data_IF_146000248664
#
_entry.id   IF_146000248664
#
_cell.length_a   1.000
_cell.length_b   1.000
_cell.length_c   1.000
_cell.angle_alpha   90.00
_cell.angle_beta   90.00
_cell.angle_gamma   90.00
#
_symmetry.space_group_name_H-M   'P 1'
#
loop_
_entity.id
_entity.type
_entity.pdbx_description
1 polymer ?
#
# COMPACT_ATOMS: atom_id res chain seq x y z
N UNK A 1 -26.55 2.67 -1.17
CA UNK A 1 -24.98 1.94 -1.30
C UNK A 1 -24.47 3.16 -1.67
N UNK A 2 -23.44 3.18 -1.03
CA UNK A 2 -22.58 4.78 -1.72
C UNK A 2 -21.36 4.22 -2.00
N UNK A 3 -20.85 4.91 -3.09
CA UNK A 3 -19.83 4.96 -3.46
C UNK A 3 -18.56 5.71 -3.28
N UNK A 4 -17.12 5.21 -3.01
CA UNK A 4 -16.18 5.81 -2.02
C UNK A 4 -15.55 6.49 -3.01
N UNK A 5 -15.19 7.62 -3.07
CA UNK A 5 -14.75 8.44 -3.62
C UNK A 5 -13.52 8.38 -3.38
N UNK A 6 -12.10 8.38 -4.44
CA UNK A 6 -10.59 8.02 -4.10
C UNK A 6 -10.18 9.26 -4.94
N UNK A 7 -9.34 10.12 -4.12
CA UNK A 7 -8.60 11.00 -4.45
C UNK A 7 -7.31 10.35 -4.42
N UNK A 8 -6.35 10.69 -5.34
CA UNK A 8 -5.23 10.31 -6.10
C UNK A 8 -4.14 11.03 -5.72
N UNK A 9 -3.35 11.11 -4.58
CA UNK A 9 -2.23 12.25 -3.71
C UNK A 9 -1.06 11.99 -4.46
N UNK A 10 -0.83 11.05 -5.19
CA UNK A 10 0.36 11.07 -6.19
C UNK A 10 0.57 10.08 -7.71
N UNK A 11 1.45 9.65 -7.89
CA UNK A 11 1.39 9.42 -9.43
C UNK A 11 2.06 7.65 -8.32
N UNK A 12 1.06 6.28 -9.78
CA UNK A 12 0.86 5.00 -9.39
C UNK A 12 2.41 4.45 -9.30
N UNK A 13 3.11 3.62 -8.80
CA UNK A 13 4.54 3.56 -9.27
C UNK A 13 4.63 1.97 -8.91
N UNK A 14 5.32 1.12 -9.53
CA UNK A 14 5.92 0.08 -8.69
C UNK A 14 6.91 -0.04 -7.71
N UNK A 15 6.29 -0.72 -6.55
CA UNK A 15 7.27 -0.88 -5.66
C UNK A 15 7.91 -2.09 -4.89
N UNK A 16 9.03 -1.75 -4.67
CA UNK A 16 9.88 -3.35 -4.54
C UNK A 16 10.89 -3.54 -3.19
N UNK A 17 10.95 -2.18 -2.95
CA UNK A 17 12.32 -1.71 -1.49
C UNK A 17 11.10 -1.24 -0.77
N UNK A 18 11.08 -1.07 0.33
CA UNK A 18 10.66 -0.47 1.63
C UNK A 18 10.42 0.65 0.89
N UNK A 19 8.82 1.66 1.65
CA UNK A 19 9.37 3.27 0.89
C UNK A 19 7.81 3.52 1.57
N UNK A 20 7.57 4.28 2.52
CA UNK A 20 6.79 5.83 2.99
C UNK A 20 5.39 5.53 2.45
N UNK A 21 5.84 5.67 0.93
CA UNK A 21 4.77 5.65 0.13
C UNK A 21 4.16 7.25 -0.56
N UNK A 22 5.35 8.15 -0.57
CA UNK A 22 4.93 9.64 -0.24
C UNK A 22 4.50 9.98 1.23
N UNK A 23 4.91 9.50 2.05
CA UNK A 23 4.10 9.51 3.27
C UNK A 23 3.00 9.64 3.93
N UNK A 24 1.90 8.71 2.92
CA UNK A 24 0.54 8.56 2.80
C UNK A 24 0.52 8.16 4.02
N UNK A 25 -1.20 8.54 4.43
CA UNK A 25 -1.94 8.22 5.36
C UNK A 25 -2.51 6.84 4.81
N UNK A 26 -3.19 6.60 3.65
CA UNK A 26 -3.85 5.48 3.18
C UNK A 26 -3.06 5.33 1.78
N UNK A 27 -2.69 4.23 1.46
CA UNK A 27 -2.13 3.99 0.21
C UNK A 27 -3.02 2.24 -0.44
N UNK A 28 -3.07 2.81 -1.59
CA UNK A 28 -3.97 1.65 -2.67
C UNK A 28 -2.98 0.70 -3.10
N UNK A 29 -2.84 -0.72 -2.79
CA UNK A 29 -2.68 -1.09 -3.10
C UNK A 29 -2.86 -2.26 -4.36
N UNK A 30 -2.30 -2.43 -5.63
CA UNK A 30 -2.59 -3.08 -6.48
C UNK A 30 -1.52 -4.26 -7.38
N UNK A 31 -1.81 -5.27 -6.50
CA UNK A 31 -0.91 -6.60 -7.16
C UNK A 31 -1.27 -7.51 -8.29
N UNK A 32 -0.28 -7.02 -9.44
CA UNK A 32 -1.08 -7.58 -10.78
C UNK A 32 -0.18 -8.73 -11.20
N UNK A 33 0.80 -9.35 -10.09
CA UNK A 33 1.66 -10.76 -10.22
C UNK A 33 0.65 -11.70 -10.78
N UNK A 34 1.35 -12.63 -10.78
CA UNK A 34 0.53 -13.99 -10.98
C UNK A 34 0.44 -15.09 -9.54
N UNK A 35 0.95 -14.59 -8.50
CA UNK A 35 1.04 -15.42 -7.19
C UNK A 35 1.33 -14.44 -6.21
N UNK A 36 0.61 -14.24 -4.66
CA UNK A 36 0.52 -13.65 -4.08
C UNK A 36 1.57 -13.14 -3.15
N UNK A 37 1.56 -12.07 -2.79
CA UNK A 37 2.39 -11.41 -2.25
C UNK A 37 2.24 -11.12 -0.51
N UNK A 38 3.74 -11.21 -0.03
CA UNK A 38 3.16 -10.71 1.70
C UNK A 38 3.83 -8.97 1.53
N UNK A 39 2.83 -8.32 1.98
CA UNK A 39 2.99 -7.51 2.41
C UNK A 39 3.28 -7.03 3.85
N UNK A 40 4.51 -6.32 4.42
CA UNK A 40 4.85 -5.96 5.69
C UNK A 40 4.87 -4.52 5.90
N UNK A 41 4.53 -4.40 6.63
CA UNK A 41 4.30 -2.48 7.60
C UNK A 41 5.42 -3.01 8.69
N UNK A 42 6.54 -1.48 8.75
CA UNK A 42 6.93 -1.09 9.41
C UNK A 42 6.98 0.31 9.98
N UNK A 43 7.56 0.26 11.22
CA UNK A 43 7.60 1.87 11.77
C UNK A 43 8.79 2.24 11.28
N UNK A 44 8.97 3.69 11.68
CA UNK A 44 10.48 4.13 11.09
C UNK A 44 11.41 3.58 11.62
N UNK A 45 11.30 3.15 12.88
CA UNK A 45 12.48 2.08 13.53
C UNK A 45 12.59 0.97 12.90
N UNK A 46 12.00 0.69 12.06
CA UNK A 46 11.89 -0.60 11.18
C UNK A 46 11.62 -1.97 12.00
N UNK A 47 10.53 -1.88 13.10
CA UNK A 47 9.81 -2.74 13.71
C UNK A 47 8.93 -2.92 12.87
N UNK A 48 8.43 -4.46 12.53
CA UNK A 48 7.31 -4.82 11.99
C UNK A 48 6.10 -4.38 12.70
N UNK A 49 5.01 -3.95 12.16
CA UNK A 49 3.69 -3.28 12.52
C UNK A 49 2.65 -4.38 12.18
N UNK A 50 2.99 -5.24 11.52
CA UNK A 50 1.91 -6.09 10.87
C UNK A 50 2.17 -6.64 9.25
N UNK A 51 1.52 -7.96 8.98
CA UNK A 51 1.68 -8.51 7.69
C UNK A 51 0.44 -8.83 7.46
N UNK A 52 0.22 -8.51 6.32
CA UNK A 52 -1.06 -9.48 5.08
C UNK A 52 -0.42 -9.93 4.24
N UNK A 53 -1.17 -10.84 3.41
CA UNK A 53 -0.92 -11.36 1.94
C UNK A 53 -2.20 -10.89 1.32
N UNK A 54 -1.25 -10.49 0.19
CA UNK A 54 -2.35 -9.77 -0.96
C UNK A 54 -2.25 -10.72 -2.01
N UNK A 55 -3.52 -11.08 -2.20
CA UNK A 55 -3.67 -12.27 -3.50
C UNK A 55 -3.45 -11.68 -4.55
N UNK A 56 -2.94 -12.35 -5.60
CA UNK A 56 -2.80 -12.15 -7.27
C UNK A 56 -4.37 -11.10 -7.89
N UNK A 57 -3.71 -10.47 -8.57
CA UNK A 57 -4.68 -9.60 -9.13
C UNK A 57 -6.32 -8.86 -8.08
N UNK A 58 -5.44 -8.34 -7.06
CA UNK A 58 -6.43 -7.85 -6.30
C UNK A 58 -5.91 -6.51 -6.03
N UNK A 59 -6.74 -5.42 -5.43
CA UNK A 59 -6.67 -4.13 -4.56
C UNK A 59 -6.74 -4.20 -3.02
N UNK A 60 -5.82 -3.64 -2.46
CA UNK A 60 -5.98 -3.68 -1.04
C UNK A 60 -5.76 -1.77 -0.70
N UNK A 61 -6.32 -1.66 0.40
CA UNK A 61 -6.00 -0.33 1.16
C UNK A 61 -5.55 -0.23 2.08
N UNK A 62 -4.42 -0.06 2.80
CA UNK A 62 -3.88 -0.10 3.86
C UNK A 62 -3.88 1.33 4.23
N UNK A 63 -4.54 1.64 5.46
CA UNK A 63 -4.01 2.92 6.78
C UNK A 63 -2.52 2.47 7.56
N UNK A 64 -1.85 3.70 7.31
CA UNK A 64 -0.78 3.95 8.35
C UNK A 64 -0.69 5.34 8.22
N UNK A 65 0.62 5.15 9.52
CA UNK A 65 1.04 6.29 9.81
C UNK A 65 2.13 6.87 8.33
N UNK A 66 2.12 8.23 8.66
CA UNK A 66 3.15 8.36 7.29
C UNK A 66 4.50 8.17 7.31
N UNK A 67 4.86 8.39 8.81
CA UNK A 67 6.26 7.56 8.95
C UNK A 67 6.48 5.84 8.38
N UNK A 68 5.55 5.36 8.34
CA UNK A 68 5.29 3.84 8.15
C UNK A 68 5.70 3.67 7.05
N UNK A 69 6.34 2.52 6.77
CA UNK A 69 6.63 1.87 5.52
C UNK A 69 6.66 0.19 4.70
N UNK A 70 6.09 0.33 3.98
CA UNK A 70 5.44 -0.58 3.22
C UNK A 70 6.73 -1.62 2.14
N UNK A 71 6.81 -3.09 2.75
CA UNK A 71 7.33 -3.82 1.96
C UNK A 71 6.77 -4.71 1.47
N UNK A 72 7.21 -5.13 -0.06
CA UNK A 72 6.42 -6.48 -0.67
C UNK A 72 7.26 -7.20 -1.12
N UNK A 73 6.50 -8.62 -0.82
CA UNK A 73 7.65 -9.64 -1.53
C UNK A 73 7.69 -9.42 -2.88
N UNK A 74 6.88 -9.15 -3.54
CA UNK A 74 6.62 -9.02 -5.08
C UNK A 74 6.70 -7.93 -5.49
N UNK A 75 7.06 -7.32 -6.83
CA UNK A 75 6.49 -6.12 -7.18
C UNK A 75 4.71 -5.85 -7.13
N UNK A 76 5.00 -4.70 -6.67
CA UNK A 76 3.18 -4.02 -6.32
C UNK A 76 2.91 -2.86 -7.02
N UNK A 77 1.98 -2.61 -7.20
CA UNK A 77 1.86 -0.66 -7.57
C UNK A 77 1.20 -0.28 -6.44
N UNK A 78 1.72 0.83 -5.89
CA UNK A 78 1.38 1.56 -4.69
C UNK A 78 1.18 3.08 -5.06
N UNK A 79 0.10 3.73 -4.74
CA UNK A 79 -0.23 5.54 -4.59
C UNK A 79 -0.72 5.96 -3.28
N UNK A 80 0.01 6.75 -2.89
CA UNK A 80 -0.99 7.55 -1.86
C UNK A 80 -2.47 7.81 -2.46
N UNK A 81 -3.44 7.92 -1.64
CA UNK A 81 -4.91 8.18 -1.56
C UNK A 81 -5.32 8.37 -0.32
N UNK A 82 -6.21 9.25 -0.83
CA UNK A 82 -7.73 10.08 0.28
C UNK A 82 -8.75 9.42 -0.13
N UNK A 83 -9.91 9.22 1.15
CA UNK A 83 -10.64 8.72 0.62
C UNK A 83 -11.85 10.03 0.83
N UNK A 84 -12.52 10.32 -0.14
CA UNK A 84 -13.33 11.84 0.25
C UNK A 84 -14.54 11.37 -0.07
N UNK A 85 -16.23 12.07 0.33
CA UNK A 85 -17.13 11.52 -0.31
C UNK A 85 -18.05 12.96 -0.86
#
# INVERSE_FOLDING_TARGET
>A
MSDRLIEVLGVEAEITTATTVGNAHVVRLYHDGGSDTLVTIKNSDGTTLGTITLQANTISYIKKRPTDTITVAEATKAVAIAFGD
#
